data_IF_545710109725
#
_entry.id   IF_545710109725
#
_cell.length_a   1.000
_cell.length_b   1.000
_cell.length_c   1.000
_cell.angle_alpha   90.00
_cell.angle_beta   90.00
_cell.angle_gamma   90.00
#
_symmetry.space_group_name_H-M   'P 1'
#
loop_
_entity.id
_entity.type
_entity.pdbx_description
1 polymer ?
#
# COMPACT_ATOMS: atom_id res chain seq x y z
N UNK A 1 25.93 -35.73 -9.82
CA UNK A 1 26.17 -34.23 -9.93
C UNK A 1 26.66 -33.68 -8.02
N UNK A 2 28.42 -33.32 -8.10
CA UNK A 2 29.01 -32.96 -6.91
C UNK A 2 28.17 -31.33 -6.82
N UNK A 3 28.28 -31.72 -5.70
CA UNK A 3 27.43 -30.19 -4.75
C UNK A 3 28.72 -29.01 -4.17
N UNK A 4 27.97 -28.72 -5.00
CA UNK A 4 28.86 -27.41 -5.01
C UNK A 4 28.48 -26.30 -3.82
N UNK A 5 28.18 -26.77 -2.43
CA UNK A 5 27.84 -26.28 -1.82
C UNK A 5 26.06 -26.62 -1.18
N UNK A 6 25.71 -25.62 -0.27
CA UNK A 6 23.82 -25.77 0.22
C UNK A 6 23.85 -24.36 0.90
N UNK A 7 22.55 -24.27 1.26
CA UNK A 7 21.76 -22.77 1.94
C UNK A 7 21.27 -23.32 3.49
N UNK A 8 21.96 -22.68 3.74
CA UNK A 8 20.28 -22.55 5.12
C UNK A 8 19.48 -21.39 5.79
N UNK A 9 18.36 -21.18 5.28
CA UNK A 9 17.53 -20.00 5.45
C UNK A 9 16.28 -20.33 6.78
N UNK A 10 16.95 -19.12 7.49
CA UNK A 10 16.32 -19.35 8.82
C UNK A 10 14.70 -18.14 8.77
N UNK A 11 13.46 -18.50 8.57
CA UNK A 11 12.25 -17.44 9.09
C UNK A 11 11.59 -17.20 10.45
N UNK A 12 11.87 -16.26 10.80
CA UNK A 12 11.28 -15.68 11.68
C UNK A 12 9.96 -15.19 11.50
N UNK A 13 9.11 -14.83 11.50
CA UNK A 13 7.18 -14.73 11.77
C UNK A 13 6.78 -14.55 13.16
N UNK A 14 6.79 -13.29 13.76
CA UNK A 14 6.04 -12.53 15.38
C UNK A 14 4.90 -12.24 14.83
N UNK A 15 3.93 -12.84 14.79
CA UNK A 15 2.52 -11.49 14.95
C UNK A 15 1.32 -11.65 16.08
N UNK A 16 1.49 -10.79 16.65
CA UNK A 16 0.90 -10.92 18.07
C UNK A 16 -0.41 -9.43 18.28
N UNK A 17 -1.43 -9.83 18.18
CA UNK A 17 -2.18 -8.99 18.94
C UNK A 17 -3.09 -8.79 19.57
N UNK A 18 -3.00 -8.10 20.89
CA UNK A 18 -4.05 -7.65 21.82
C UNK A 18 -5.23 -7.25 21.49
N UNK A 19 -6.54 -7.29 21.81
CA UNK A 19 -7.34 -6.64 21.60
C UNK A 19 -8.37 -6.10 23.41
N UNK A 20 -8.61 -5.20 23.69
CA UNK A 20 -9.77 -5.01 24.59
C UNK A 20 -10.92 -4.53 24.06
N UNK A 21 -11.71 -5.35 24.29
CA UNK A 21 -13.30 -4.64 24.12
C UNK A 21 -13.98 -4.65 25.77
N UNK A 22 -15.00 -3.25 25.52
CA UNK A 22 -14.94 -2.87 27.30
C UNK A 22 -16.89 -2.26 26.87
N UNK A 23 -18.12 -2.68 27.44
CA UNK A 23 -19.23 -2.55 27.15
C UNK A 23 -19.59 -1.34 28.09
N UNK A 24 -19.92 -0.13 27.76
CA UNK A 24 -20.21 1.25 28.88
C UNK A 24 -21.73 1.36 29.07
N UNK A 25 -22.85 0.66 28.31
CA UNK A 25 -23.64 0.11 28.46
C UNK A 25 -24.77 0.30 30.19
N UNK A 26 -23.61 0.24 30.93
CA UNK A 26 -24.47 -0.11 32.63
C UNK A 26 -23.60 1.28 32.94
N UNK A 27 -22.78 1.66 32.67
CA UNK A 27 -22.45 3.04 32.69
C UNK A 27 -22.92 4.45 32.54
N UNK A 28 -22.34 4.56 31.26
CA UNK A 28 -23.32 5.58 30.78
C UNK A 28 -24.54 5.65 30.10
N UNK A 29 -23.79 5.52 28.75
CA UNK A 29 -25.94 5.12 27.71
C UNK A 29 -25.58 3.59 27.39
N UNK A 30 -26.85 2.93 27.10
CA UNK A 30 -27.25 1.85 26.59
C UNK A 30 -26.76 2.02 25.27
N UNK A 31 -25.69 0.86 24.75
CA UNK A 31 -25.51 0.83 23.45
C UNK A 31 -23.57 1.58 23.14
N UNK A 32 -23.04 1.92 24.07
CA UNK A 32 -22.26 2.76 24.10
C UNK A 32 -20.81 1.57 24.33
N UNK A 33 -19.66 1.45 23.48
CA UNK A 33 -18.81 0.70 23.84
C UNK A 33 -17.58 1.43 23.11
N UNK A 34 -16.06 0.71 24.28
CA UNK A 34 -15.21 0.91 23.62
C UNK A 34 -14.19 0.00 23.28
N UNK A 35 -13.67 0.28 22.31
CA UNK A 35 -12.58 -0.85 21.97
C UNK A 35 -11.24 -0.52 21.99
N UNK A 36 -10.41 -1.04 21.93
CA UNK A 36 -8.42 -0.73 21.56
C UNK A 36 -8.25 -1.96 21.25
N UNK A 37 -7.20 -1.98 20.13
CA UNK A 37 -6.09 -3.14 19.68
C UNK A 37 -4.90 -2.67 19.17
N UNK A 38 -3.64 -3.45 19.59
CA UNK A 38 -2.42 -3.47 19.45
C UNK A 38 -1.75 -4.61 18.67
N UNK A 39 -1.21 -4.12 17.27
CA UNK A 39 -1.09 -5.62 16.93
C UNK A 39 0.65 -4.90 16.37
N UNK A 40 1.29 -6.37 16.62
CA UNK A 40 2.67 -6.16 16.89
C UNK A 40 3.10 -7.36 15.15
N UNK A 41 3.75 -7.12 14.53
CA UNK A 41 4.25 -7.97 13.51
C UNK A 41 5.72 -7.60 13.45
N UNK A 42 6.54 -9.07 13.56
CA UNK A 42 7.81 -9.08 12.94
C UNK A 42 8.20 -10.22 12.19
N UNK A 43 8.77 -9.08 11.43
CA UNK A 43 9.17 -10.26 10.22
C UNK A 43 11.40 -10.43 10.33
N UNK A 44 12.12 -11.65 10.59
CA UNK A 44 13.31 -11.88 10.41
C UNK A 44 13.36 -13.26 9.64
N UNK A 45 14.69 -12.68 8.55
CA UNK A 45 15.20 -13.74 7.76
C UNK A 45 16.82 -13.59 7.88
N UNK A 46 16.99 -15.05 7.49
CA UNK A 46 18.75 -15.06 7.70
C UNK A 46 19.35 -16.17 6.39
N UNK A 47 19.93 -15.48 5.95
CA UNK A 47 19.99 -17.00 4.53
C UNK A 47 21.95 -16.73 5.32
N UNK A 48 22.19 -18.20 5.09
CA UNK A 48 23.55 -18.40 5.02
C UNK A 48 24.06 -19.57 3.68
N UNK A 49 24.66 -19.34 2.72
CA UNK A 49 25.54 -19.75 1.66
C UNK A 49 26.51 -20.21 1.79
N UNK A 50 26.67 -21.63 2.12
CA UNK A 50 28.07 -22.17 1.25
C UNK A 50 28.68 -22.38 0.57
N UNK A 51 29.81 -22.13 -0.25
CA UNK A 51 30.05 -22.76 -1.55
C UNK A 51 31.36 -22.90 -2.06
N UNK A 52 31.84 -23.82 -2.59
CA UNK A 52 32.84 -24.43 -2.70
C UNK A 52 33.66 -24.64 -4.29
N UNK A 53 34.45 -24.09 -4.93
CA UNK A 53 34.74 -24.28 -6.00
C UNK A 53 35.43 -25.97 -6.08
N UNK A 54 35.08 -27.29 -6.69
CA UNK A 54 35.47 -28.67 -6.63
C UNK A 54 36.46 -28.27 -8.12
N UNK A 55 37.66 -28.78 -8.29
CA UNK A 55 38.29 -28.97 -9.06
C UNK A 55 38.10 -29.59 -10.39
N UNK A 56 38.22 -29.18 -11.72
CA UNK A 56 37.84 -30.13 -13.06
C UNK A 56 38.66 -29.70 -14.07
N UNK A 57 38.96 -31.20 -14.46
CA UNK A 57 39.78 -31.29 -15.77
C UNK A 57 39.18 -31.40 -16.70
N UNK A 58 39.87 -30.59 -17.97
CA UNK A 58 39.62 -30.43 -19.28
C UNK A 58 40.53 -31.88 -20.28
N UNK A 59 40.16 -33.05 -20.25
CA UNK A 59 40.47 -34.13 -20.80
C UNK A 59 41.03 -34.08 -22.21
N UNK A 60 42.33 -34.40 -22.66
CA UNK A 60 42.64 -33.70 -24.16
C UNK A 60 43.47 -35.32 -24.36
N UNK A 61 43.51 -35.72 -25.86
CA UNK A 61 43.95 -36.64 -26.56
C UNK A 61 45.63 -36.35 -26.97
N UNK A 62 46.59 -36.69 -26.46
CA UNK A 62 47.72 -36.58 -27.33
C UNK A 62 47.76 -36.57 -28.97
N UNK A 63 48.49 -35.84 -29.41
CA UNK A 63 48.37 -35.57 -30.53
C UNK A 63 49.27 -36.53 -31.33
N UNK A 64 50.61 -37.36 -30.86
CA UNK A 64 51.43 -38.31 -31.46
C UNK A 64 50.60 -39.58 -30.58
N UNK A 65 49.85 -39.82 -29.98
CA UNK A 65 49.47 -41.53 -29.04
C UNK A 65 48.05 -40.70 -28.47
N UNK A 66 47.77 -41.60 -29.72
CA UNK A 66 45.74 -40.72 -29.28
C UNK A 66 45.09 -41.69 -28.57
N UNK A 67 45.75 -43.12 -27.77
CA UNK A 67 45.34 -43.83 -26.89
C UNK A 67 46.01 -43.24 -25.28
N UNK A 68 46.47 -41.72 -25.57
CA UNK A 68 46.74 -41.02 -24.27
C UNK A 68 45.94 -39.94 -23.89
N UNK A 69 45.20 -40.11 -23.04
CA UNK A 69 44.73 -39.53 -22.67
C UNK A 69 45.38 -38.31 -21.46
N UNK A 70 45.56 -36.75 -21.43
CA UNK A 70 45.87 -36.04 -20.41
C UNK A 70 44.57 -35.31 -19.99
N UNK A 71 44.78 -34.61 -18.44
CA UNK A 71 43.81 -33.64 -18.19
C UNK A 71 44.52 -32.45 -17.61
N UNK A 72 43.78 -31.51 -18.54
CA UNK A 72 44.44 -30.53 -18.16
C UNK A 72 43.80 -29.74 -16.99
N UNK A 73 43.96 -28.95 -15.76
CA UNK A 73 43.20 -28.52 -15.05
C UNK A 73 42.67 -27.26 -15.57
N UNK A 74 41.15 -27.18 -15.17
CA UNK A 74 40.43 -25.65 -15.43
C UNK A 74 40.11 -24.46 -14.18
N UNK A 75 40.21 -25.46 -12.97
CA UNK A 75 39.71 -24.81 -11.88
C UNK A 75 40.77 -25.49 -10.86
N UNK A 76 41.06 -24.73 -9.71
CA UNK A 76 41.67 -25.09 -8.55
C UNK A 76 40.40 -25.31 -7.32
N UNK A 77 40.79 -26.41 -6.44
CA UNK A 77 39.52 -25.66 -5.45
C UNK A 77 40.15 -24.94 -4.58
N UNK A 78 38.90 -24.73 -4.60
CA UNK A 78 38.88 -23.43 -3.27
C UNK A 78 38.24 -23.98 -1.45
N UNK A 79 38.85 -22.80 -1.21
CA UNK A 79 38.09 -23.35 0.45
C UNK A 79 36.88 -23.00 0.83
N UNK A 80 36.40 -23.52 1.74
CA UNK A 80 34.78 -22.90 1.85
C UNK A 80 34.64 -21.27 1.71
N UNK A 81 33.88 -20.36 0.89
CA UNK A 81 33.41 -19.59 0.88
C UNK A 81 31.82 -19.75 1.82
N UNK A 82 31.61 -18.34 2.50
CA UNK A 82 30.49 -18.40 3.33
C UNK A 82 29.83 -16.93 3.06
N UNK A 83 28.68 -16.98 2.64
CA UNK A 83 28.09 -15.51 2.26
C UNK A 83 26.82 -15.73 3.55
N UNK A 84 27.15 -14.46 3.82
CA UNK A 84 25.38 -14.32 4.85
C UNK A 84 24.14 -13.06 3.91
N UNK A 85 23.47 -13.43 4.04
CA UNK A 85 22.54 -12.31 3.77
C UNK A 85 21.01 -12.52 4.99
N UNK A 86 20.69 -11.00 5.43
CA UNK A 86 19.61 -10.99 5.96
C UNK A 86 18.78 -10.03 5.48
N UNK A 87 17.48 -10.00 6.02
CA UNK A 87 16.14 -9.09 5.73
C UNK A 87 15.22 -8.91 7.32
N UNK A 88 14.86 -7.77 7.90
CA UNK A 88 14.06 -7.61 8.66
C UNK A 88 13.24 -6.51 8.41
N UNK A 89 11.71 -6.92 9.45
CA UNK A 89 10.91 -5.48 9.02
C UNK A 89 10.31 -6.20 10.22
N UNK A 90 9.36 -4.56 10.51
CA UNK A 90 8.45 -4.85 11.73
C UNK A 90 7.42 -3.66 11.94
N UNK A 91 6.40 -3.93 11.92
CA UNK A 91 5.18 -3.08 11.49
C UNK A 91 4.41 -2.93 12.75
N UNK A 92 3.60 -1.86 13.70
CA UNK A 92 3.14 -1.67 14.86
C UNK A 92 2.29 -1.23 14.22
N UNK A 93 1.15 -1.71 14.87
CA UNK A 93 -0.50 -0.73 15.08
C UNK A 93 -1.21 -0.73 15.87
N UNK A 94 -2.12 0.19 16.01
CA UNK A 94 -3.04 0.69 17.06
C UNK A 94 -4.10 1.25 16.43
N UNK A 95 -5.11 0.67 17.16
CA UNK A 95 -6.20 1.83 17.44
C UNK A 95 -6.90 1.49 18.30
N UNK A 96 -7.90 2.44 18.79
CA UNK A 96 -8.69 2.73 19.97
C UNK A 96 -10.02 3.49 19.41
N UNK A 97 -11.61 2.78 19.70
CA UNK A 97 -12.75 2.97 19.08
C UNK A 97 -13.75 3.38 20.04
N UNK A 98 -14.76 4.38 20.03
CA UNK A 98 -15.87 4.23 20.33
C UNK A 98 -16.76 4.26 19.35
N UNK A 99 -17.79 3.20 20.02
CA UNK A 99 -19.17 2.58 19.33
C UNK A 99 -19.93 2.98 19.99
N UNK A 100 -21.22 3.30 19.34
CA UNK A 100 -22.39 3.87 19.53
C UNK A 100 -23.48 2.85 18.95
N UNK A 101 -24.39 2.11 19.55
CA UNK A 101 -25.74 1.57 18.66
C UNK A 101 -27.11 1.47 19.32
N UNK A 102 -27.83 1.69 18.78
CA UNK A 102 -29.04 2.05 19.93
C UNK A 102 -29.86 2.05 18.81
N UNK A 103 -31.39 1.34 18.97
CA UNK A 103 -32.79 1.50 18.15
C UNK A 103 -33.60 2.07 19.33
N UNK A 104 -34.28 2.95 18.94
CA UNK A 104 -35.54 3.82 20.21
C UNK A 104 -36.62 3.77 19.08
N UNK A 105 -37.28 2.74 19.43
CA UNK A 105 -38.65 2.66 18.33
C UNK A 105 -38.33 2.32 16.71
N UNK A 106 -38.65 2.79 15.78
CA UNK A 106 -38.56 3.17 14.80
C UNK A 106 -37.18 4.27 14.41
N UNK A 107 -36.43 4.14 15.14
CA UNK A 107 -34.95 5.12 14.95
C UNK A 107 -34.16 3.98 15.35
N UNK A 108 -32.93 3.76 14.09
CA UNK A 108 -32.04 2.88 14.77
C UNK A 108 -30.61 3.97 14.27
N UNK A 109 -29.10 4.03 15.11
CA UNK A 109 -28.69 4.75 15.10
C UNK A 109 -26.96 4.11 15.14
N UNK A 110 -26.27 4.14 14.62
CA UNK A 110 -24.95 4.03 14.72
C UNK A 110 -23.56 4.98 14.51
N UNK A 111 -23.16 4.93 15.79
CA UNK A 111 -21.51 6.12 15.47
C UNK A 111 -20.93 5.06 15.49
N UNK A 112 -19.49 5.86 15.27
CA UNK A 112 -17.93 5.13 15.25
C UNK A 112 -17.28 6.50 15.25
N UNK A 113 -16.27 6.42 16.68
CA UNK A 113 -15.24 7.51 16.29
C UNK A 113 -14.17 6.83 16.66
N UNK A 114 -12.53 6.80 15.25
CA UNK A 114 -11.84 5.60 15.67
C UNK A 114 -10.52 6.72 14.89
N UNK A 115 -9.53 6.04 16.28
CA UNK A 115 -8.50 6.96 16.14
C UNK A 115 -7.77 5.60 15.58
N UNK A 116 -6.86 5.49 14.78
CA UNK A 116 -5.79 4.64 14.16
C UNK A 116 -4.25 5.32 14.01
N UNK A 117 -3.13 4.35 14.23
CA UNK A 117 -1.76 4.78 14.21
C UNK A 117 -1.07 3.21 13.06
N UNK A 118 -0.49 3.52 12.67
CA UNK A 118 0.62 2.34 12.12
C UNK A 118 1.61 2.90 11.65
N UNK A 119 3.18 1.97 12.16
CA UNK A 119 4.40 2.34 11.99
C UNK A 119 4.70 1.88 11.01
N UNK A 120 6.26 1.29 9.68
CA UNK A 120 6.53 -0.11 9.24
C UNK A 120 7.90 0.55 9.09
N UNK A 121 8.62 -0.29 10.14
CA UNK A 121 10.15 0.02 9.43
C UNK A 121 10.60 -1.35 8.75
N UNK A 122 11.86 -1.07 7.86
CA UNK A 122 12.21 -2.03 7.32
C UNK A 122 14.18 -1.09 6.35
N UNK A 123 15.11 -1.89 6.68
CA UNK A 123 16.30 -1.05 6.34
C UNK A 123 16.53 -0.86 5.04
N UNK A 124 15.36 -1.18 4.66
CA UNK A 124 15.33 -0.51 2.84
C UNK A 124 14.55 0.41 2.80
N UNK A 125 14.01 0.78 3.68
CA UNK A 125 13.35 2.26 3.26
C UNK A 125 14.42 3.69 3.39
N UNK A 126 14.08 4.32 2.24
CA UNK A 126 14.57 5.43 1.98
C UNK A 126 14.76 6.43 3.57
N UNK A 127 16.18 6.97 3.63
CA UNK A 127 16.26 7.20 4.52
C UNK A 127 16.52 6.56 6.05
N UNK A 128 16.25 5.76 5.93
CA UNK A 128 15.79 4.91 7.21
C UNK A 128 14.62 5.01 7.76
N UNK A 129 13.71 6.24 7.57
CA UNK A 129 12.39 6.91 7.88
C UNK A 129 11.28 5.55 7.37
N UNK A 130 10.63 5.46 8.78
CA UNK A 130 9.52 4.52 8.60
C UNK A 130 8.41 5.14 8.11
N UNK A 131 7.58 4.22 7.48
CA UNK A 131 6.35 4.44 6.87
C UNK A 131 5.72 4.61 7.69
N UNK A 132 4.62 5.37 8.08
CA UNK A 132 4.03 6.15 8.96
C UNK A 132 2.45 6.37 8.78
N UNK A 133 1.77 5.97 9.24
CA UNK A 133 0.21 6.69 9.15
C UNK A 133 -0.31 6.86 10.41
N UNK A 134 -1.14 7.61 10.28
CA UNK A 134 -2.44 8.13 11.49
C UNK A 134 -3.82 8.14 10.84
N UNK A 135 -5.03 7.95 11.41
CA UNK A 135 -6.08 8.67 11.04
C UNK A 135 -7.26 8.88 12.15
N UNK A 136 -8.09 9.50 11.89
CA UNK A 136 -9.56 9.48 12.70
C UNK A 136 -10.14 9.64 11.48
N UNK A 137 -11.46 8.18 12.21
CA UNK A 137 -12.54 8.04 11.48
C UNK A 137 -13.51 8.87 11.83
N UNK A 138 -14.69 9.28 11.45
CA UNK A 138 -16.05 9.12 11.82
C UNK A 138 -17.17 8.44 11.05
N UNK A 139 -17.86 7.38 11.61
CA UNK A 139 -18.77 7.31 10.81
C UNK A 139 -20.40 6.91 11.65
N UNK A 140 -20.90 7.83 11.02
CA UNK A 140 -22.52 8.07 11.45
C UNK A 140 -23.43 7.55 10.33
N UNK A 141 -24.91 6.23 11.19
CA UNK A 141 -25.95 6.04 9.96
C UNK A 141 -26.93 5.97 10.78
N UNK A 142 -28.18 6.26 10.42
CA UNK A 142 -29.20 6.72 10.81
C UNK A 142 -30.06 5.65 9.77
N UNK A 143 -30.98 5.09 10.49
CA UNK A 143 -32.25 4.28 9.99
C UNK A 143 -33.33 4.09 10.71
N UNK A 144 -34.53 4.97 10.01
CA UNK A 144 -35.60 5.18 10.09
C UNK A 144 -37.00 4.14 9.41
N UNK A 145 -37.54 3.67 10.62
CA UNK A 145 -38.49 2.55 10.00
C UNK A 145 -38.40 1.45 9.12
N UNK A 146 -37.27 0.91 8.87
CA UNK A 146 -36.59 0.72 8.13
C UNK A 146 -36.56 1.40 6.34
N UNK A 147 -37.26 2.02 6.61
CA UNK A 147 -37.32 3.14 5.16
C UNK A 147 -36.10 4.35 4.45
N UNK A 148 -35.81 4.68 5.59
CA UNK A 148 -34.93 5.94 5.08
C UNK A 148 -33.65 5.42 5.91
N UNK A 149 -32.68 5.48 5.05
CA UNK A 149 -31.38 5.01 5.40
C UNK A 149 -30.16 6.29 5.18
N UNK A 150 -29.61 6.90 5.91
CA UNK A 150 -28.48 7.70 5.74
C UNK A 150 -27.18 7.23 6.56
N UNK A 151 -26.49 7.72 5.88
CA UNK A 151 -24.72 7.08 6.47
C UNK A 151 -23.74 8.19 5.90
N UNK A 152 -23.36 9.12 6.81
CA UNK A 152 -21.92 9.84 6.32
C UNK A 152 -20.88 9.47 7.44
N UNK A 153 -19.63 9.76 6.26
CA UNK A 153 -18.51 8.74 7.11
C UNK A 153 -17.50 9.66 6.81
N UNK A 154 -16.41 9.82 7.60
CA UNK A 154 -15.19 11.05 7.57
C UNK A 154 -14.18 10.42 7.52
N UNK A 155 -13.03 10.28 7.01
CA UNK A 155 -11.60 10.10 7.34
C UNK A 155 -10.51 11.52 7.17
N UNK A 156 -10.26 11.37 8.31
CA UNK A 156 -8.71 12.97 8.45
C UNK A 156 -7.59 11.87 8.62
N UNK A 157 -6.64 11.76 7.39
CA UNK A 157 -5.83 10.84 7.42
C UNK A 157 -4.49 11.53 7.10
N UNK A 158 -3.48 11.39 8.01
CA UNK A 158 -1.72 11.77 7.59
C UNK A 158 -0.96 10.83 7.54
N UNK A 159 -0.23 11.31 6.17
CA UNK A 159 0.92 10.43 6.09
C UNK A 159 2.18 10.99 6.06
N UNK A 160 3.34 10.81 6.28
CA UNK A 160 4.77 11.39 6.26
C UNK A 160 5.27 11.90 5.17
N UNK A 161 4.40 11.04 3.71
CA UNK A 161 5.35 10.91 2.37
C UNK A 161 4.84 13.01 1.61
N UNK A 162 4.52 13.71 2.59
CA UNK A 162 3.84 14.89 2.55
C UNK A 162 4.60 16.08 2.74
N UNK A 163 5.27 17.10 2.20
CA UNK A 163 5.74 18.10 3.43
C UNK A 163 4.63 18.72 4.76
N UNK A 164 5.14 19.26 5.66
CA UNK A 164 4.78 19.93 6.73
C UNK A 164 3.56 20.94 6.53
N UNK A 165 2.18 20.53 7.29
CA UNK A 165 1.55 21.44 6.10
C UNK A 165 0.07 20.89 5.37
N UNK A 166 1.32 19.75 4.36
CA UNK A 166 0.22 19.13 3.80
C UNK A 166 -0.19 17.43 3.78
N UNK A 167 0.70 17.09 4.66
CA UNK A 167 0.36 15.41 5.66
C UNK A 167 -1.25 15.13 5.95
N UNK A 168 -1.83 16.08 5.82
CA UNK A 168 -3.33 15.13 6.43
C UNK A 168 -4.43 16.06 5.27
N UNK A 169 -5.40 14.69 4.85
CA UNK A 169 -6.22 15.06 4.35
C UNK A 169 -7.85 15.09 4.58
N UNK A 170 -9.01 15.30 4.47
CA UNK A 170 -9.78 15.05 4.96
C UNK A 170 -10.69 14.86 3.87
N UNK A 171 -11.41 13.56 4.06
CA UNK A 171 -12.50 12.87 3.13
C UNK A 171 -13.78 12.50 3.57
N UNK A 172 -14.40 13.54 2.98
CA UNK A 172 -16.23 13.20 3.48
C UNK A 172 -16.70 12.28 2.57
N UNK A 173 -17.57 11.41 3.03
CA UNK A 173 -18.80 10.55 2.52
C UNK A 173 -19.64 11.13 2.57
N UNK A 174 -21.27 10.44 2.12
CA UNK A 174 -22.49 10.79 2.62
C UNK A 174 -23.33 9.52 1.28
N UNK A 175 -24.14 8.81 2.09
CA UNK A 175 -24.81 8.02 1.67
C UNK A 175 -26.33 8.08 1.58
N UNK A 176 -27.33 8.04 0.80
CA UNK A 176 -28.76 7.97 0.97
C UNK A 176 -29.62 6.94 0.93
N UNK A 177 -30.47 6.34 1.14
CA UNK A 177 -31.13 4.92 0.46
C UNK A 177 -32.37 5.26 0.93
N UNK A 178 -33.55 4.94 -0.03
CA UNK A 178 -34.88 4.96 0.50
C UNK A 178 -35.30 3.72 -0.39
N UNK A 179 -36.18 2.47 0.92
CA UNK A 179 -36.86 1.65 0.51
C UNK A 179 -38.03 1.30 0.44
N UNK A 180 -38.38 1.85 -1.09
CA UNK A 180 -39.91 2.21 -1.39
C UNK A 180 -40.76 1.18 -0.87
N UNK A 181 -40.41 -0.39 -1.10
CA UNK A 181 -41.11 -1.28 -0.75
C UNK A 181 -41.84 -0.99 0.59
N UNK A 182 -41.22 -0.56 1.32
CA UNK A 182 -41.84 -0.52 2.76
C UNK A 182 -42.26 0.47 3.26
N UNK A 183 -42.80 1.08 2.20
CA UNK A 183 -44.00 2.46 2.35
C UNK A 183 -45.18 2.38 2.10
N UNK A 184 -46.21 2.46 2.85
CA UNK A 184 -47.77 2.92 3.04
C UNK A 184 -48.26 2.28 1.94
N UNK A 185 -48.03 3.06 0.78
CA UNK A 185 -48.12 3.48 -0.53
C UNK A 185 -47.85 2.59 -1.46
N UNK A 186 -46.97 1.85 -1.38
CA UNK A 186 -46.27 0.64 -2.63
C UNK A 186 -46.86 -0.70 -1.88
N UNK A 187 -47.60 -1.30 -3.24
CA UNK A 187 -48.76 -2.20 -3.25
C UNK A 187 -47.55 -4.31 -3.34
N UNK A 188 -48.26 -4.41 -1.48
CA UNK A 188 -47.61 -5.91 -1.22
C UNK A 188 -47.84 -6.64 -2.25
N UNK A 189 -47.80 -6.93 -3.52
CA UNK A 189 -47.56 -7.81 -4.20
C UNK A 189 -46.69 -9.22 -4.62
N UNK A 190 -46.55 -10.24 -4.84
CA UNK A 190 -45.53 -11.37 -5.16
C UNK A 190 -44.39 -11.17 -6.17
N UNK A 191 -44.97 -10.56 -6.73
CA UNK A 191 -43.88 -9.29 -8.35
C UNK A 191 -42.81 -8.94 -7.29
N UNK A 192 -43.07 -7.58 -6.92
CA UNK A 192 -42.07 -6.74 -6.53
C UNK A 192 -41.44 -6.74 -5.09
N UNK A 193 -40.91 -7.81 -4.76
CA UNK A 193 -40.89 -7.97 -2.63
C UNK A 193 -39.80 -7.06 -2.07
N UNK A 194 -39.08 -6.16 -3.13
CA UNK A 194 -38.01 -5.27 -2.29
C UNK A 194 -37.71 -4.77 -3.26
N UNK A 195 -37.87 -3.05 -2.74
CA UNK A 195 -36.98 -2.41 -3.95
C UNK A 195 -36.61 -0.72 -3.16
N UNK A 196 -35.68 -0.64 -3.40
CA UNK A 196 -34.26 0.50 -3.08
C UNK A 196 -33.94 1.10 -3.94
N UNK A 197 -33.97 2.49 -3.52
CA UNK A 197 -33.23 3.37 -4.57
C UNK A 197 -32.25 4.02 -3.25
N UNK A 198 -30.64 3.98 -4.03
CA UNK A 198 -29.81 4.85 -2.94
C UNK A 198 -28.87 5.54 -3.79
N UNK A 199 -27.83 6.73 -3.49
CA UNK A 199 -27.11 7.82 -3.87
C UNK A 199 -25.83 7.57 -2.79
N UNK A 200 -24.84 7.98 -3.33
CA UNK A 200 -23.69 8.36 -2.76
C UNK A 200 -22.52 9.30 -3.52
N UNK A 201 -22.23 10.10 -2.75
CA UNK A 201 -20.99 10.99 -2.50
C UNK A 201 -19.63 10.51 -1.85
N UNK A 202 -18.44 11.11 -2.59
CA UNK A 202 -17.47 10.49 -1.32
C UNK A 202 -16.09 11.43 -1.88
N UNK A 203 -15.20 11.28 -1.13
CA UNK A 203 -13.75 11.96 -1.56
C UNK A 203 -13.42 10.95 -0.66
N UNK A 204 -12.36 10.34 -1.62
CA UNK A 204 -10.96 9.20 -1.19
C UNK A 204 -9.52 9.70 -1.96
N UNK A 205 -9.10 9.67 -0.66
CA UNK A 205 -7.59 10.25 -0.76
C UNK A 205 -6.59 9.11 -1.37
N UNK A 206 -5.55 9.40 -2.02
CA UNK A 206 -4.06 8.28 -2.08
C UNK A 206 -2.88 9.10 -1.84
N UNK A 207 -2.15 8.33 -0.69
CA UNK A 207 -1.32 9.20 -0.99
C UNK A 207 0.34 8.22 -1.34
N UNK A 208 -0.35 7.33 -1.98
CA UNK A 208 1.12 6.00 -3.03
C UNK A 208 0.81 6.97 -4.46
N UNK A 209 1.77 7.80 -4.59
CA UNK A 209 2.41 8.96 -5.64
C UNK A 209 3.70 7.98 -6.45
N UNK A 210 3.55 7.21 -7.37
CA UNK A 210 4.70 6.91 -7.69
C UNK A 210 5.37 6.16 -7.68
N UNK A 211 5.04 5.92 -6.18
CA UNK A 211 6.65 4.35 -5.75
C UNK A 211 7.49 5.12 -4.77
N UNK A 212 8.18 6.53 -5.18
CA UNK A 212 8.94 7.42 -4.46
C UNK A 212 8.20 7.94 -3.22
N UNK A 213 9.44 8.12 -2.10
CA UNK A 213 8.76 8.90 -0.65
C UNK A 213 9.16 10.25 -0.89
N UNK A 214 9.19 10.95 0.13
CA UNK A 214 10.07 12.43 0.01
C UNK A 214 9.60 12.95 -1.16
N UNK A 215 9.09 13.14 -2.16
CA UNK A 215 9.39 14.05 -3.19
C UNK A 215 9.07 15.28 -3.26
N UNK A 216 8.56 16.09 -1.85
CA UNK A 216 8.99 17.60 -1.60
C UNK A 216 10.48 17.60 -1.51
N UNK A 217 11.26 17.04 -1.29
CA UNK A 217 12.13 17.00 -0.48
C UNK A 217 13.16 17.45 -1.69
N UNK A 218 13.98 18.70 -1.96
CA UNK A 218 15.15 18.45 -3.01
C UNK A 218 16.10 17.80 -3.27
N UNK A 219 16.19 17.00 -4.26
CA UNK A 219 17.17 15.94 -4.72
C UNK A 219 17.84 16.40 -5.88
N UNK A 220 18.20 17.94 -6.32
CA UNK A 220 18.66 18.97 -7.37
C UNK A 220 20.21 17.94 -7.95
N UNK A 221 20.75 17.65 -7.08
CA UNK A 221 21.73 16.76 -7.92
C UNK A 221 22.15 15.73 -6.95
N UNK A 222 22.63 14.72 -7.88
CA UNK A 222 23.22 13.74 -7.23
C UNK A 222 24.86 13.37 -8.51
N UNK A 223 25.17 12.21 -7.68
CA UNK A 223 26.35 11.63 -8.76
C UNK A 223 25.78 10.51 -9.76
N UNK A 224 26.49 11.17 -10.98
CA UNK A 224 25.79 10.31 -12.47
C UNK A 224 25.67 8.25 -11.53
N UNK A 225 24.59 7.93 -12.48
CA UNK A 225 24.76 6.88 -12.63
C UNK A 225 26.19 5.89 -13.24
N UNK A 226 26.79 5.17 -13.17
CA UNK A 226 28.13 4.44 -13.78
C UNK A 226 27.94 3.80 -14.96
N UNK A 227 26.97 4.58 -15.97
CA UNK A 227 26.53 3.87 -17.36
C UNK A 227 27.59 4.73 -18.09
N UNK A 228 28.92 4.66 -18.26
CA UNK A 228 29.15 5.04 -19.44
C UNK A 228 29.70 6.64 -19.71
N UNK A 229 28.96 7.30 -19.86
CA UNK A 229 28.69 8.45 -20.97
C UNK A 229 28.89 10.08 -19.68
N UNK A 230 28.81 9.44 -18.25
CA UNK A 230 28.57 10.71 -17.25
C UNK A 230 29.57 10.41 -16.01
N UNK A 231 31.02 10.10 -16.77
CA UNK A 231 32.65 9.87 -15.96
C UNK A 231 33.48 11.02 -16.80
N UNK A 232 34.18 11.77 -15.86
CA UNK A 232 36.00 11.89 -16.42
C UNK A 232 36.68 11.18 -15.88
N UNK A 233 38.05 11.08 -16.97
CA UNK A 233 38.92 10.36 -16.24
C UNK A 233 40.07 11.37 -16.50
N UNK A 234 40.69 11.37 -15.62
CA UNK A 234 41.96 12.14 -14.83
C UNK A 234 43.18 11.26 -15.21
N UNK A 235 44.28 11.79 -15.30
CA UNK A 235 45.84 11.17 -14.89
C UNK A 235 45.94 10.51 -16.70
N UNK A 236 47.31 9.59 -16.39
CA UNK A 236 47.35 8.78 -17.39
C UNK A 236 46.15 7.92 -18.38
N UNK A 237 46.43 7.77 -18.88
CA UNK A 237 45.58 6.52 -20.03
C UNK A 237 45.21 5.46 -20.12
N UNK A 238 46.96 4.81 -19.30
CA UNK A 238 46.90 3.77 -18.95
C UNK A 238 46.87 3.21 -17.35
N UNK A 239 45.85 4.49 -16.64
CA UNK A 239 45.59 4.51 -15.41
C UNK A 239 44.77 5.80 -14.93
N UNK A 240 44.24 5.23 -15.78
CA UNK A 240 43.02 6.77 -15.37
C UNK A 240 42.30 7.28 -14.31
N UNK A 241 42.43 7.88 -13.12
CA UNK A 241 41.65 8.16 -12.28
C UNK A 241 40.23 8.40 -12.31
N UNK A 242 38.89 7.56 -12.65
CA UNK A 242 37.80 7.57 -12.90
C UNK A 242 36.88 8.61 -12.12
N UNK A 243 36.02 9.81 -11.93
CA UNK A 243 35.02 10.54 -11.41
C UNK A 243 33.67 10.69 -11.93
N UNK A 244 32.71 10.25 -11.39
CA UNK A 244 31.13 10.52 -11.56
C UNK A 244 31.04 12.00 -11.50
N UNK A 245 30.26 12.21 -12.49
CA UNK A 245 29.91 13.47 -12.78
C UNK A 245 28.53 13.58 -12.17
N UNK A 246 28.52 15.50 -11.43
CA UNK A 246 27.25 15.47 -10.87
C UNK A 246 26.36 15.66 -11.98
N UNK A 247 25.45 15.13 -11.97
CA UNK A 247 24.13 15.41 -12.63
C UNK A 247 22.78 15.91 -11.66
N UNK A 248 21.95 16.64 -12.81
CA UNK A 248 20.79 16.89 -12.12
C UNK A 248 19.71 16.24 -11.85
N UNK A 249 19.39 16.03 -10.98
CA UNK A 249 17.72 14.95 -10.31
C UNK A 249 16.62 15.86 -10.25
N UNK A 250 15.93 14.84 -9.52
CA UNK A 250 14.35 15.36 -9.42
C UNK A 250 14.62 16.88 -8.88
N UNK A 251 13.92 17.56 -9.16
CA UNK A 251 13.50 18.77 -8.53
C UNK A 251 12.42 19.25 -7.54
N UNK A 252 12.62 18.82 -5.94
CA UNK A 252 11.48 18.56 -5.26
C UNK A 252 10.42 19.22 -5.53
N UNK A 253 9.00 18.90 -5.19
CA UNK A 253 7.69 19.57 -5.40
C UNK A 253 7.01 19.72 -4.03
N UNK A 254 7.14 20.61 -2.90
CA UNK A 254 6.89 21.41 -1.51
C UNK A 254 5.72 21.34 -1.77
N UNK A 255 4.36 21.94 -2.78
CA UNK A 255 3.62 21.43 -2.88
C UNK A 255 2.65 20.24 -3.04
N UNK A 256 3.40 19.07 -3.59
CA UNK A 256 2.87 17.95 -3.72
C UNK A 256 1.93 17.68 -2.10
N UNK A 257 0.59 17.25 -2.64
CA UNK A 257 -0.73 16.60 -1.72
C UNK A 257 -1.19 15.36 -1.95
N UNK A 258 -2.08 14.88 -1.16
CA UNK A 258 -3.32 13.81 -1.74
C UNK A 258 -3.64 14.06 -2.76
N UNK A 259 -3.41 12.75 -3.91
CA UNK A 259 -4.39 13.18 -4.67
C UNK A 259 -5.89 12.12 -4.65
N UNK A 260 -6.59 13.31 -4.97
CA UNK A 260 -8.47 13.33 -4.35
C UNK A 260 -9.08 12.58 -5.92
N UNK A 261 -10.05 11.44 -5.11
CA UNK A 261 -10.66 10.71 -6.22
C UNK A 261 -12.05 11.01 -5.36
N UNK A 262 -12.97 11.76 -6.34
CA UNK A 262 -14.36 12.60 -6.59
C UNK A 262 -15.50 11.30 -6.88
N UNK A 263 -15.87 10.43 -6.01
CA UNK A 263 -16.98 9.66 -6.45
C UNK A 263 -18.00 9.64 -6.65
N UNK A 264 -19.14 9.51 -7.63
CA UNK A 264 -20.57 9.66 -7.03
C UNK A 264 -21.24 8.23 -7.77
N UNK A 265 -22.34 7.67 -7.04
CA UNK A 265 -22.79 6.26 -7.54
C UNK A 265 -24.41 6.67 -7.12
N UNK A 266 -25.00 6.23 -8.07
CA UNK A 266 -26.76 6.02 -8.17
C UNK A 266 -27.10 4.12 -8.36
N UNK A 267 -27.75 4.41 -7.59
CA UNK A 267 -28.22 2.48 -7.56
C UNK A 267 -29.39 2.49 -7.44
N UNK A 268 -29.99 1.19 -7.65
CA UNK A 268 -31.62 0.46 -7.87
C UNK A 268 -31.13 -0.58 -7.18
N UNK A 269 -31.49 -1.47 -5.86
CA UNK A 269 -31.52 -2.49 -5.94
C UNK A 269 -33.21 -3.09 -5.84
N UNK A 270 -33.81 -4.35 -6.26
CA UNK A 270 -34.71 -4.94 -7.24
C UNK A 270 -34.27 -6.34 -6.66
N UNK A 271 -35.60 -6.96 -5.89
CA UNK A 271 -36.06 -8.37 -5.61
C UNK A 271 -37.29 -8.75 -6.14
N UNK A 272 -37.56 -9.43 -7.03
CA UNK A 272 -38.66 -10.07 -7.32
C UNK A 272 -38.80 -11.28 -7.47
N UNK A 273 -40.59 -11.86 -7.35
CA UNK A 273 -40.63 -13.49 -7.40
C UNK A 273 -40.35 -13.94 -6.13
N UNK A 274 -40.69 -13.16 -4.91
CA UNK A 274 -40.43 -14.17 -3.66
C UNK A 274 -38.68 -13.82 -3.43
N UNK A 275 -38.07 -13.21 -4.19
CA UNK A 275 -36.61 -12.91 -3.64
C UNK A 275 -36.11 -14.35 -4.77
N UNK A 276 -36.84 -14.66 -5.64
CA UNK A 276 -35.98 -16.09 -6.72
C UNK A 276 -35.33 -14.88 -7.50
N UNK A 277 -35.23 -13.82 -8.08
CA UNK A 277 -35.06 -12.96 -9.07
C UNK A 277 -33.98 -11.61 -7.89
N UNK A 278 -32.90 -11.31 -8.08
CA UNK A 278 -32.09 -10.40 -7.63
C UNK A 278 -31.22 -9.66 -8.51
N UNK A 279 -31.65 -8.35 -8.40
CA UNK A 279 -30.52 -7.36 -9.65
C UNK A 279 -30.67 -6.24 -8.61
N UNK A 280 -28.96 -5.62 -9.12
CA UNK A 280 -28.83 -4.66 -8.76
C UNK A 280 -28.44 -3.68 -9.91
N UNK A 281 -29.05 -2.76 -10.17
CA UNK A 281 -28.20 -1.64 -11.26
C UNK A 281 -27.46 -0.46 -10.97
N UNK A 282 -26.24 0.04 -11.18
CA UNK A 282 -25.68 1.56 -10.23
C UNK A 282 -25.14 1.85 -11.54
N UNK A 283 -25.09 3.53 -11.39
CA UNK A 283 -24.40 4.42 -12.37
C UNK A 283 -23.66 4.97 -11.86
N UNK A 284 -22.08 5.23 -12.03
CA UNK A 284 -20.75 5.93 -11.30
C UNK A 284 -20.35 6.17 -11.73
N UNK A 285 -19.87 7.54 -11.60
CA UNK A 285 -18.71 8.96 -12.09
C UNK A 285 -17.96 8.93 -10.90
N UNK A 286 -16.68 8.76 -11.33
CA UNK A 286 -14.81 9.18 -10.66
C UNK A 286 -14.72 10.15 -11.29
N UNK A 287 -14.28 11.73 -10.60
CA UNK A 287 -12.97 12.57 -11.04
C UNK A 287 -12.07 12.91 -9.97
N UNK A 288 -10.96 12.69 -10.93
CA UNK A 288 -9.64 12.36 -9.98
C UNK A 288 -8.91 14.06 -9.98
N UNK A 289 -8.37 14.84 -9.17
CA UNK A 289 -7.45 15.11 -9.00
C UNK A 289 -6.17 15.31 -8.35
N UNK A 290 -5.28 16.14 -8.75
CA UNK A 290 -3.80 15.99 -7.65
C UNK A 290 -3.06 14.92 -8.20
N UNK A 291 -3.30 14.26 -9.63
CA UNK A 291 -2.42 13.10 -9.83
C UNK A 291 -1.39 13.19 -10.42
N UNK A 292 -0.07 13.09 -9.69
CA UNK A 292 0.92 13.10 -10.11
C UNK A 292 1.53 12.36 -11.45
N UNK A 293 1.95 13.41 -12.23
CA UNK A 293 2.02 12.67 -13.49
C UNK A 293 3.82 13.14 -13.45
N UNK A 294 5.11 12.02 -14.37
CA UNK A 294 5.93 12.22 -14.88
C UNK A 294 5.82 12.90 -16.44
N UNK A 295 6.33 14.07 -16.67
CA UNK A 295 6.14 14.66 -17.67
C UNK A 295 7.38 14.74 -17.95
N UNK A 296 7.42 14.22 -19.38
CA UNK A 296 8.87 14.33 -20.07
C UNK A 296 9.19 15.45 -20.50
N UNK A 297 10.79 16.52 -20.89
CA UNK A 297 10.91 17.35 -20.96
C UNK A 297 10.71 17.51 -22.88
N UNK A 298 10.41 16.33 -23.14
CA UNK A 298 10.06 16.49 -24.74
C UNK A 298 8.98 16.88 -25.03
N UNK A 299 7.63 16.90 -23.75
CA UNK A 299 6.77 17.31 -24.08
C UNK A 299 6.20 18.69 -23.54
N UNK A 300 7.44 19.63 -23.08
CA UNK A 300 7.34 20.94 -22.78
C UNK A 300 7.44 22.04 -24.04
N UNK A 301 8.49 21.11 -25.16
CA UNK A 301 9.15 21.92 -26.22
C UNK A 301 8.23 22.08 -27.26
N UNK A 302 7.02 21.53 -27.74
CA UNK A 302 5.81 22.06 -29.06
C UNK A 302 5.15 22.43 -28.24
N UNK A 303 4.96 23.60 -28.86
CA UNK A 303 4.29 24.47 -28.75
C UNK A 303 3.36 24.47 -29.75
N UNK A 304 2.23 24.11 -29.24
CA UNK A 304 1.19 24.13 -29.76
C UNK A 304 0.68 25.07 -30.78
N UNK A 305 0.91 25.26 -32.40
CA UNK A 305 0.74 26.01 -33.10
C UNK A 305 -0.57 25.66 -33.57
N UNK A 306 -1.72 26.01 -33.22
CA UNK A 306 -2.93 26.07 -33.54
C UNK A 306 -3.53 27.34 -33.69
#
# INVERSE_FOLDING_TARGET
>A
LLSNGYQKDNRNNINTTLRLNYDLSSLLTKGLSVHGSIAYDSYYYSRKKYSKTFPYYLARRDAEDPDYIYLIPQSEESIWSVSTGWDKNRKVYMEFGIDYNRTFGLHKTTALILYNQSKYYSPSLQYYVPNAYQGLVGRLTYEYASRYLAEFNMGYNGTENFAKGKRFGFFPAVSLGWVISEEKFFPKNNIVKYLKVRGSYGEVGNDQIGGDRFLYLPSSYGAASDSGVNKYNFGLASNPYTSLMIVENKIGNPDLTWEKAKKMNVGVDINLFNNCLTASFDIFKEKRNNILANLSLIHISEPTRR
#
